data_IF_220509055931
#
_entry.id   IF_220509055931
#
_cell.length_a   1.000
_cell.length_b   1.000
_cell.length_c   1.000
_cell.angle_alpha   90.00
_cell.angle_beta   90.00
_cell.angle_gamma   90.00
#
_symmetry.space_group_name_H-M   'P 1'
#
loop_
_entity.id
_entity.type
_entity.pdbx_description
1 polymer ?
#
# COMPACT_ATOMS: atom_id res chain seq x y z
N UNK A 1 15.38 9.93 3.73
CA UNK A 1 14.79 11.04 4.07
C UNK A 1 14.52 10.79 5.66
N UNK A 2 15.57 10.58 6.58
CA UNK A 2 15.31 10.17 7.93
C UNK A 2 15.24 11.90 8.54
N UNK A 3 13.56 11.96 8.86
CA UNK A 3 13.47 12.87 10.27
C UNK A 3 13.71 12.19 11.34
N UNK A 4 14.29 13.20 11.89
CA UNK A 4 14.90 13.44 13.18
C UNK A 4 14.30 13.19 14.01
N UNK A 5 14.04 11.95 15.25
CA UNK A 5 13.47 11.37 16.39
C UNK A 5 13.97 12.20 17.12
N UNK A 6 13.30 13.64 17.49
CA UNK A 6 13.67 14.74 18.75
C UNK A 6 13.65 13.86 19.87
N UNK A 7 14.79 13.23 20.66
CA UNK A 7 14.68 12.99 21.41
C UNK A 7 14.38 13.37 22.82
N UNK A 8 13.40 13.12 23.51
CA UNK A 8 12.88 13.96 24.49
C UNK A 8 13.72 14.19 26.02
N UNK A 9 14.79 15.10 25.71
CA UNK A 9 15.70 15.10 26.98
C UNK A 9 14.92 15.29 28.18
N UNK A 10 15.00 14.34 29.08
CA UNK A 10 14.24 14.44 30.62
C UNK A 10 14.82 15.77 30.89
N UNK A 11 14.09 16.52 31.37
CA UNK A 11 14.40 17.66 32.17
C UNK A 11 14.30 17.24 33.38
N UNK A 12 15.81 16.80 33.48
CA UNK A 12 16.40 16.96 35.14
C UNK A 12 16.31 18.23 35.65
N UNK A 13 15.50 18.58 36.34
CA UNK A 13 14.98 20.07 37.34
C UNK A 13 15.87 19.93 38.61
N UNK A 14 17.17 20.33 38.32
CA UNK A 14 17.95 20.47 39.29
C UNK A 14 17.60 21.49 40.47
N UNK A 15 17.69 20.95 41.72
CA UNK A 15 17.19 21.58 42.91
C UNK A 15 18.14 22.94 43.58
N UNK A 16 17.91 24.11 43.52
CA UNK A 16 18.56 25.27 44.11
C UNK A 16 17.16 26.14 44.77
N UNK A 17 16.93 25.71 46.12
CA UNK A 17 16.44 26.68 47.04
C UNK A 17 14.89 25.89 47.69
N UNK A 18 15.69 26.19 49.18
CA UNK A 18 14.73 25.43 50.15
C UNK A 18 13.33 25.65 49.89
N UNK A 19 12.34 25.18 50.77
CA UNK A 19 11.06 25.12 51.42
C UNK A 19 9.75 25.86 50.47
N UNK A 20 9.76 26.45 49.80
CA UNK A 20 8.82 26.99 49.72
C UNK A 20 8.23 26.29 47.86
N UNK A 21 9.24 25.46 47.19
CA UNK A 21 8.90 25.40 45.82
C UNK A 21 8.45 23.99 45.80
N UNK A 22 8.03 23.34 46.93
CA UNK A 22 7.58 21.65 47.01
C UNK A 22 6.01 21.29 46.35
N UNK A 23 5.26 22.32 47.05
CA UNK A 23 4.06 22.22 46.43
C UNK A 23 3.20 23.13 45.06
N UNK A 24 4.91 24.17 44.40
CA UNK A 24 4.53 24.28 43.16
C UNK A 24 4.84 23.35 42.36
N UNK A 25 5.79 22.38 42.77
CA UNK A 25 6.83 21.63 41.76
C UNK A 25 5.88 20.38 41.32
N UNK A 26 5.29 19.68 42.42
CA UNK A 26 3.45 18.90 42.43
C UNK A 26 2.86 19.31 41.36
N UNK A 27 2.29 20.84 41.69
CA UNK A 27 1.56 21.02 40.44
C UNK A 27 2.26 21.13 39.04
N UNK A 28 3.02 21.74 38.87
CA UNK A 28 4.14 21.57 37.24
C UNK A 28 3.95 20.47 36.93
N UNK A 29 4.11 19.43 37.69
CA UNK A 29 4.58 17.68 37.34
C UNK A 29 3.40 17.03 37.25
N UNK A 30 2.49 17.52 37.85
CA UNK A 30 1.02 17.07 37.13
C UNK A 30 0.25 17.38 35.84
N UNK A 31 0.85 18.80 36.23
CA UNK A 31 0.44 19.45 34.37
C UNK A 31 1.05 18.73 33.69
N UNK A 32 2.71 18.69 33.74
CA UNK A 32 3.45 17.93 32.70
C UNK A 32 2.83 16.48 32.68
N UNK A 33 2.62 15.58 32.83
CA UNK A 33 1.90 14.36 32.87
C UNK A 33 0.69 14.26 32.12
N UNK A 34 0.12 15.36 32.70
CA UNK A 34 -1.21 15.53 31.87
C UNK A 34 -1.00 15.59 30.32
N UNK A 35 -0.53 16.91 30.37
CA UNK A 35 0.04 17.22 28.67
C UNK A 35 1.00 16.50 28.40
N UNK A 36 1.57 15.29 28.65
CA UNK A 36 2.30 14.17 28.33
C UNK A 36 1.23 12.97 27.76
N UNK A 37 0.15 13.16 28.41
CA UNK A 37 -0.97 11.82 28.26
C UNK A 37 -1.91 12.78 26.67
N UNK A 38 -2.16 13.93 26.58
CA UNK A 38 -2.18 14.99 25.77
C UNK A 38 -1.46 14.36 24.44
N UNK A 39 -0.20 14.32 24.66
CA UNK A 39 0.49 14.52 23.56
C UNK A 39 0.54 13.15 23.25
N UNK A 40 0.20 12.37 24.57
CA UNK A 40 0.36 10.30 24.13
C UNK A 40 -0.57 10.04 23.46
N UNK A 41 -2.15 10.36 23.68
CA UNK A 41 -3.34 10.57 23.02
C UNK A 41 -3.50 10.76 21.27
N UNK A 42 -2.95 12.21 21.18
CA UNK A 42 -2.66 12.66 19.62
C UNK A 42 -1.79 11.88 18.99
N UNK A 43 -0.51 11.62 19.39
CA UNK A 43 -0.10 10.86 18.71
C UNK A 43 -0.21 9.68 17.93
N UNK A 44 -1.02 9.19 19.00
CA UNK A 44 -1.74 7.34 18.37
C UNK A 44 -2.97 7.72 17.57
N UNK A 45 -3.43 8.83 17.39
CA UNK A 45 -4.43 9.46 16.83
C UNK A 45 -3.79 9.52 15.32
N UNK A 46 -2.68 10.37 15.89
CA UNK A 46 -2.07 10.26 14.21
C UNK A 46 -1.76 9.76 13.40
N UNK A 47 -0.61 8.75 14.01
CA UNK A 47 -0.50 7.27 13.95
C UNK A 47 -1.83 6.38 13.11
N UNK A 48 -3.03 6.48 13.76
CA UNK A 48 -4.09 5.67 13.39
C UNK A 48 -4.39 6.54 11.26
N UNK A 49 -4.85 7.84 11.90
CA UNK A 49 -4.60 8.84 10.61
C UNK A 49 -3.88 8.33 9.74
N UNK A 50 -2.54 8.42 9.82
CA UNK A 50 -1.98 8.15 8.74
C UNK A 50 -1.85 6.92 8.19
N UNK A 51 -1.89 5.77 9.29
CA UNK A 51 -2.67 4.48 8.44
C UNK A 51 -3.12 4.25 7.55
N UNK A 52 -4.34 4.82 8.09
CA UNK A 52 -5.83 5.36 6.76
C UNK A 52 -5.61 6.21 5.67
N UNK A 53 -4.56 7.06 5.67
CA UNK A 53 -4.12 7.67 4.56
C UNK A 53 -3.56 6.53 3.54
N UNK A 54 -2.58 6.13 4.60
CA UNK A 54 -1.84 4.96 3.44
C UNK A 54 -2.56 3.94 2.72
N UNK A 55 -3.45 3.36 3.54
CA UNK A 55 -4.23 2.42 3.17
C UNK A 55 -5.16 2.83 1.81
N UNK A 56 -5.51 4.03 1.95
CA UNK A 56 -6.21 4.95 0.67
C UNK A 56 -5.56 5.07 -0.58
N UNK A 57 -4.12 5.46 -0.53
CA UNK A 57 -3.36 5.86 -1.30
C UNK A 57 -2.99 4.28 -1.94
N UNK A 58 -2.45 2.86 -0.96
CA UNK A 58 -2.42 1.79 -1.56
C UNK A 58 -3.62 2.06 -2.70
N UNK A 59 -4.89 1.79 -1.91
CA UNK A 59 -5.97 1.60 -2.94
C UNK A 59 -6.17 2.17 -4.25
N UNK A 60 -5.32 3.58 -4.08
CA UNK A 60 -5.33 4.19 -5.17
C UNK A 60 -4.52 3.87 -6.17
N UNK A 61 -3.07 3.41 -5.85
CA UNK A 61 -2.08 2.90 -6.81
C UNK A 61 -2.65 1.67 -7.34
N UNK A 62 -3.31 0.97 -6.59
CA UNK A 62 -3.82 -0.73 -7.29
C UNK A 62 -5.04 -0.38 -8.29
N UNK A 63 -6.05 0.57 -8.33
CA UNK A 63 -6.73 1.27 -9.34
C UNK A 63 -6.12 1.82 -10.35
N UNK A 64 -4.89 2.30 -10.44
CA UNK A 64 -3.92 3.39 -11.16
C UNK A 64 -3.33 2.09 -12.13
N UNK A 65 -2.46 0.70 -11.48
CA UNK A 65 -2.40 0.01 -12.25
C UNK A 65 -3.24 -1.21 -12.86
N UNK A 66 -4.43 -1.44 -12.06
CA UNK A 66 -5.19 -1.61 -13.02
C UNK A 66 -6.10 -0.87 -14.13
N UNK A 67 -5.71 0.41 -13.91
CA UNK A 67 -6.44 1.04 -15.36
C UNK A 67 -5.01 1.17 -16.63
N UNK A 68 -3.86 1.42 -16.16
CA UNK A 68 -2.63 1.16 -16.84
C UNK A 68 -3.12 -0.41 -17.85
N UNK A 69 -3.19 -1.47 -17.10
CA UNK A 69 -3.16 -3.07 -17.57
C UNK A 69 -4.71 -2.66 -18.97
N UNK A 70 -5.49 -1.95 -18.31
CA UNK A 70 -6.61 -1.61 -19.45
C UNK A 70 -6.80 -0.59 -20.60
N UNK A 71 -5.45 0.32 -20.44
CA UNK A 71 -5.04 0.96 -21.51
C UNK A 71 -3.97 0.63 -21.89
N UNK A 72 -3.17 -0.96 -22.03
CA UNK A 72 -2.64 -1.65 -23.04
C UNK A 72 -3.62 -2.37 -23.65
N UNK A 73 -3.32 -2.15 -25.02
CA UNK A 73 -4.42 -2.56 -26.29
C UNK A 73 -4.62 -3.80 -25.95
N UNK A 74 -6.16 -3.65 -25.87
CA UNK A 74 -6.84 -4.79 -25.46
C UNK A 74 -6.37 -5.93 -26.68
N UNK A 75 -6.33 -7.42 -26.10
CA UNK A 75 -6.36 -8.57 -26.59
C UNK A 75 -7.36 -8.59 -27.59
N UNK A 76 -6.34 -9.29 -28.88
CA UNK A 76 -7.32 -9.50 -30.15
C UNK A 76 -7.97 -10.78 -30.25
N UNK A 77 -9.18 -10.89 -30.63
CA UNK A 77 -10.08 -11.80 -30.12
C UNK A 77 -10.35 -12.63 -31.57
N UNK A 78 -9.93 -13.93 -31.02
CA UNK A 78 -9.14 -15.05 -31.79
C UNK A 78 -10.09 -15.88 -32.23
N UNK A 79 -10.35 -16.54 -33.27
CA UNK A 79 -11.43 -17.78 -33.66
C UNK A 79 -10.45 -19.26 -33.49
N UNK A 80 -10.25 -19.86 -32.69
CA UNK A 80 -9.70 -21.62 -33.01
C UNK A 80 -10.06 -22.26 -33.80
N UNK A 81 -9.13 -22.07 -34.95
CA UNK A 81 -9.61 -23.16 -36.18
C UNK A 81 -9.38 -24.91 -36.06
N UNK A 82 -7.78 -25.06 -35.49
CA UNK A 82 -7.16 -26.02 -35.00
C UNK A 82 -6.00 -26.11 -34.11
N UNK A 83 -6.41 -26.97 -33.33
CA UNK A 83 -5.24 -26.88 -32.42
C UNK A 83 -4.01 -27.86 -32.86
N UNK A 84 -2.92 -27.74 -33.14
CA UNK A 84 -1.38 -27.85 -33.77
C UNK A 84 -0.52 -29.07 -33.39
N UNK A 85 -0.38 -28.90 -31.72
CA UNK A 85 0.28 -29.59 -31.20
C UNK A 85 0.33 -29.12 -29.48
N UNK A 86 0.96 -29.64 -28.23
CA UNK A 86 0.77 -29.38 -27.28
C UNK A 86 1.01 -28.11 -26.46
N UNK A 87 1.09 -27.40 -27.78
CA UNK A 87 2.15 -25.92 -26.93
C UNK A 87 1.66 -24.99 -28.27
N UNK A 88 0.90 -24.80 -29.91
CA UNK A 88 0.55 -24.23 -30.17
C UNK A 88 -0.62 -24.31 -31.00
N UNK A 89 -1.47 -23.04 -31.74
CA UNK A 89 -2.74 -23.64 -31.76
C UNK A 89 -3.12 -22.75 -32.99
N UNK A 90 -3.71 -22.88 -33.71
CA UNK A 90 -3.51 -21.63 -35.37
C UNK A 90 -5.12 -21.21 -34.86
N UNK A 91 -4.98 -19.83 -34.47
CA UNK A 91 -5.72 -19.27 -34.17
C UNK A 91 -6.12 -18.06 -35.79
N UNK A 92 -7.69 -17.68 -35.96
CA UNK A 92 -7.62 -16.86 -37.08
C UNK A 92 -7.97 -15.50 -36.36
N UNK A 93 -7.43 -14.30 -36.87
CA UNK A 93 -8.51 -12.78 -36.47
C UNK A 93 -8.42 -12.14 -37.22
N UNK A 94 -9.72 -11.44 -37.62
CA UNK A 94 -9.94 -10.87 -38.38
C UNK A 94 -9.40 -9.04 -37.91
N UNK A 95 -8.70 -8.07 -38.59
CA UNK A 95 -8.63 -8.46 -40.51
C UNK A 95 -7.21 -8.86 -40.49
N UNK A 96 -6.76 -9.32 -39.85
CA UNK A 96 -4.96 -9.82 -39.95
C UNK A 96 -4.68 -11.11 -40.36
N UNK A 97 -5.59 -12.34 -40.71
CA UNK A 97 -5.16 -13.50 -41.33
C UNK A 97 -5.48 -14.44 -40.24
N UNK A 98 -4.58 -15.56 -40.65
CA UNK A 98 -4.13 -17.09 -39.85
C UNK A 98 -2.98 -16.96 -38.89
N UNK A 99 -2.48 -17.25 -38.18
CA UNK A 99 -2.31 -17.31 -36.56
C UNK A 99 -1.17 -18.57 -36.34
N UNK A 100 -0.13 -19.15 -36.26
CA UNK A 100 0.38 -19.99 -35.02
C UNK A 100 0.55 -19.12 -33.77
N UNK A 101 -0.26 -19.52 -32.74
CA UNK A 101 0.35 -19.06 -31.55
C UNK A 101 0.28 -19.68 -30.64
N UNK A 102 1.51 -19.67 -29.81
CA UNK A 102 1.74 -20.29 -28.54
C UNK A 102 1.27 -20.27 -27.20
N UNK A 103 0.74 -21.25 -26.82
CA UNK A 103 0.34 -21.15 -25.38
C UNK A 103 0.55 -21.11 -24.37
N UNK A 104 0.12 -20.34 -23.58
CA UNK A 104 1.25 -20.46 -22.02
C UNK A 104 0.74 -21.14 -21.41
N UNK A 105 1.86 -21.71 -20.60
CA UNK A 105 2.27 -23.21 -19.00
C UNK A 105 0.82 -22.86 -18.54
N UNK A 106 0.26 -21.92 -18.12
CA UNK A 106 -1.15 -21.53 -17.85
C UNK A 106 -2.60 -22.21 -18.02
N UNK A 107 -2.64 -22.60 -19.24
CA UNK A 107 -3.87 -22.76 -20.25
C UNK A 107 -3.42 -24.32 -20.83
N UNK A 108 -4.11 -25.16 -19.84
CA UNK A 108 -4.40 -26.62 -20.63
C UNK A 108 -5.16 -26.71 -22.43
N UNK A 109 -4.83 -27.48 -22.94
CA UNK A 109 -5.59 -27.53 -24.05
C UNK A 109 -6.55 -28.56 -24.68
N UNK A 110 -7.32 -29.40 -23.40
CA UNK A 110 -8.34 -29.98 -23.37
C UNK A 110 -9.38 -28.73 -23.01
N UNK A 111 -9.06 -27.79 -22.69
CA UNK A 111 -10.20 -26.18 -22.93
C UNK A 111 -10.63 -25.77 -24.15
N UNK A 112 -9.73 -26.32 -25.25
CA UNK A 112 -9.91 -25.42 -26.20
C UNK A 112 -10.71 -26.43 -27.42
N UNK A 113 -11.60 -26.12 -27.16
CA UNK A 113 -12.26 -26.52 -28.44
C UNK A 113 -12.85 -25.90 -29.50
N UNK A 114 -11.62 -26.51 -30.60
CA UNK A 114 -12.05 -25.94 -31.82
C UNK A 114 -13.92 -25.60 -32.55
N UNK A 115 -14.18 -24.52 -33.27
CA UNK A 115 -14.89 -24.86 -34.19
C UNK A 115 -15.33 -24.67 -35.58
#
# INVERSE_FOLDING_TARGET
FASKMTVITKMDVDVVGGGKGEGFRQYYIQKIEELQLIVAEKSQNLRRLQAQRNELNAKVRMLREELQLLQEQGSYVGEVVKPMDKKKVLVKVHPEGKFVVDLDKNIDISNVTAN
#
